data_IF_188062748200
#
_entry.id   IF_188062748200
#
_cell.length_a   1.000
_cell.length_b   1.000
_cell.length_c   1.000
_cell.angle_alpha   90.00
_cell.angle_beta   90.00
_cell.angle_gamma   90.00
#
_symmetry.space_group_name_H-M   'P 1'
#
loop_
_entity.id
_entity.type
_entity.pdbx_description
1 polymer ?
#
# COMPACT_ATOMS: atom_id res chain seq x y z
N UNK A 1 6.37 14.40 -2.43
CA UNK A 1 7.26 15.83 -2.05
C UNK A 1 7.59 15.13 -0.63
N UNK A 2 6.44 14.79 0.36
CA UNK A 2 6.56 14.45 1.70
C UNK A 2 6.97 12.96 2.08
N UNK A 3 7.35 12.17 1.11
CA UNK A 3 7.66 10.87 1.49
C UNK A 3 9.45 10.61 1.60
N UNK A 4 9.87 11.90 1.51
CA UNK A 4 11.04 11.84 1.40
C UNK A 4 12.12 12.62 2.67
N UNK A 5 11.29 12.98 3.48
CA UNK A 5 11.64 13.68 4.90
C UNK A 5 11.24 12.75 5.79
N UNK A 6 12.13 13.16 7.07
CA UNK A 6 11.50 11.98 8.33
C UNK A 6 10.44 12.76 8.71
N UNK A 7 9.67 13.59 8.06
CA UNK A 7 8.56 13.56 8.57
C UNK A 7 7.30 12.82 7.93
N UNK A 8 7.56 12.50 7.24
CA UNK A 8 6.54 11.02 6.24
C UNK A 8 6.60 9.83 7.19
N UNK A 9 8.21 9.71 7.94
CA UNK A 9 8.04 8.40 8.70
C UNK A 9 7.25 8.47 10.02
N UNK A 10 7.26 9.89 10.50
CA UNK A 10 6.35 10.55 11.85
C UNK A 10 5.31 10.48 11.22
N UNK A 11 4.42 11.14 10.54
CA UNK A 11 3.23 11.18 10.38
C UNK A 11 2.84 10.08 9.64
N UNK A 12 2.90 8.56 9.04
CA UNK A 12 2.66 7.37 9.40
C UNK A 12 3.15 6.36 10.04
N UNK A 13 3.58 6.92 11.37
CA UNK A 13 3.89 6.23 12.24
C UNK A 13 2.24 5.43 12.72
N UNK A 14 1.91 4.84 13.77
CA UNK A 14 0.98 3.95 14.13
C UNK A 14 -0.62 4.31 13.08
N UNK A 15 -0.09 4.13 12.04
CA UNK A 15 -1.39 4.23 10.47
C UNK A 15 -0.76 2.78 9.95
N UNK A 16 -1.84 2.32 9.16
CA UNK A 16 -1.96 1.19 8.10
C UNK A 16 -2.51 1.70 6.79
N UNK A 17 -1.70 1.80 5.59
CA UNK A 17 -2.66 2.12 4.03
C UNK A 17 -2.91 0.60 3.61
N UNK A 18 -4.54 1.33 2.96
CA UNK A 18 -4.60 -0.07 2.48
C UNK A 18 -4.99 0.58 0.60
N UNK A 19 -4.30 -0.30 -0.32
CA UNK A 19 -4.84 0.26 -1.12
C UNK A 19 -5.11 -0.72 -2.33
N UNK A 20 -6.50 -0.54 -2.94
CA UNK A 20 -6.70 -1.40 -3.99
C UNK A 20 -6.91 -0.96 -5.65
N UNK A 21 -6.57 -2.19 -6.22
CA UNK A 21 -6.58 -2.24 -7.36
C UNK A 21 -7.61 -2.61 -7.87
N UNK A 22 -8.38 -2.34 -8.88
CA UNK A 22 -9.49 -3.50 -9.73
C UNK A 22 -8.86 -4.36 -11.05
N UNK A 23 -8.30 -3.98 -11.63
CA UNK A 23 -7.32 -4.82 -12.91
C UNK A 23 -6.40 -3.94 -12.59
N UNK A 24 -5.32 -4.98 -13.21
CA UNK A 24 -3.86 -4.58 -13.46
C UNK A 24 -3.78 -5.41 -15.18
N UNK A 25 -3.69 -4.95 -15.90
CA UNK A 25 -3.49 -5.13 -17.69
C UNK A 25 -2.70 -3.82 -18.71
N UNK A 26 -2.48 -4.76 -19.65
CA UNK A 26 -1.76 -3.98 -20.38
C UNK A 26 -2.49 -4.29 -21.85
N UNK A 27 -3.46 -3.25 -22.52
CA UNK A 27 -3.13 -1.65 -22.25
C UNK A 27 -4.17 -1.54 -20.98
N UNK A 28 -4.48 -0.22 -20.63
CA UNK A 28 -4.88 -0.19 -19.81
C UNK A 28 -6.18 0.52 -20.16
N UNK A 29 -7.40 -0.33 -20.35
CA UNK A 29 -8.89 0.22 -20.87
C UNK A 29 -9.65 0.85 -20.46
N UNK A 30 -9.71 1.21 -19.27
CA UNK A 30 -10.21 2.45 -18.45
C UNK A 30 -9.91 2.74 -17.43
N UNK A 31 -10.38 3.93 -16.70
CA UNK A 31 -9.95 4.14 -15.24
C UNK A 31 -9.65 3.48 -14.00
N UNK A 32 -10.28 2.42 -14.20
CA UNK A 32 -10.27 0.88 -13.33
C UNK A 32 -9.23 -0.07 -13.44
N UNK A 33 -8.69 0.06 -14.54
CA UNK A 33 -7.42 -0.60 -15.34
C UNK A 33 -5.90 -0.08 -15.10
N UNK A 34 -4.82 -0.54 -14.16
CA UNK A 34 -3.66 0.04 -13.46
C UNK A 34 -3.07 -0.69 -15.22
N UNK A 35 -1.99 -0.16 -15.66
CA UNK A 35 -1.05 -0.63 -16.51
C UNK A 35 -0.22 -1.37 -15.76
N UNK A 36 0.47 -2.62 -16.21
CA UNK A 36 1.11 -3.27 -15.28
C UNK A 36 2.75 -2.54 -15.05
N UNK A 37 3.31 -1.71 -15.83
CA UNK A 37 4.46 -0.53 -15.61
C UNK A 37 4.56 0.10 -14.23
N UNK A 38 3.26 1.05 -15.05
CA UNK A 38 2.65 1.54 -13.31
C UNK A 38 2.48 1.22 -12.07
N UNK A 39 1.66 -0.42 -12.06
CA UNK A 39 1.49 -1.34 -11.01
C UNK A 39 3.26 -1.55 -10.45
N UNK A 40 3.66 -1.87 -11.44
CA UNK A 40 5.26 -1.99 -10.68
C UNK A 40 5.84 -0.89 -10.51
N UNK A 41 6.04 0.22 -10.81
CA UNK A 41 6.70 1.58 -10.46
C UNK A 41 5.76 2.10 -8.99
N UNK A 42 4.90 1.26 -8.71
CA UNK A 42 3.80 1.84 -7.36
C UNK A 42 4.57 0.84 -6.45
N UNK A 43 4.67 -0.25 -7.01
CA UNK A 43 5.28 -1.59 -6.32
C UNK A 43 6.52 -1.01 -5.64
N UNK A 44 7.17 -0.50 -6.18
CA UNK A 44 8.74 -0.64 -5.92
C UNK A 44 8.62 0.74 -5.08
N UNK A 45 7.60 1.72 -4.99
CA UNK A 45 7.70 3.08 -3.91
C UNK A 45 6.97 2.45 -3.07
N UNK A 46 5.99 1.55 -2.94
CA UNK A 46 5.46 0.91 -1.75
C UNK A 46 6.92 -0.22 -0.68
N UNK A 47 7.45 -0.79 -1.27
CA UNK A 47 8.24 -1.24 -1.13
C UNK A 47 10.03 -0.04 -0.07
N UNK A 48 9.60 0.95 -0.84
CA UNK A 48 10.59 1.71 -0.37
C UNK A 48 10.32 2.46 0.37
N UNK A 49 9.12 2.56 1.44
CA UNK A 49 8.49 3.48 1.89
C UNK A 49 7.81 3.18 3.03
N UNK A 50 7.24 1.64 2.87
CA UNK A 50 6.39 1.94 3.73
C UNK A 50 6.90 -0.39 3.75
N UNK A 51 6.03 -0.80 4.85
CA UNK A 51 6.33 -2.45 5.07
C UNK A 51 5.17 -3.02 4.70
N UNK A 52 5.12 -3.81 3.42
CA UNK A 52 3.92 -4.42 2.62
C UNK A 52 3.80 -5.50 3.64
N UNK A 53 2.64 -6.15 3.91
CA UNK A 53 2.65 -7.50 4.88
C UNK A 53 0.57 -7.64 4.34
N UNK A 54 0.49 -8.65 4.18
CA UNK A 54 -0.91 -9.18 4.44
C UNK A 54 -1.59 -8.55 5.10
N UNK A 55 -3.13 -8.14 4.98
CA UNK A 55 -3.97 -7.47 5.48
C UNK A 55 -4.10 -8.06 6.84
N UNK A 56 -4.51 -9.12 7.23
CA UNK A 56 -4.54 -10.07 8.54
C UNK A 56 -3.48 -9.62 9.70
N UNK A 57 -2.27 -8.98 8.99
CA UNK A 57 -0.87 -8.65 10.37
C UNK A 57 -1.57 -7.18 10.69
N UNK A 58 -1.80 -6.36 9.93
CA UNK A 58 -2.13 -5.25 10.86
C UNK A 58 -3.14 -4.86 11.71
N UNK A 59 -4.53 -5.82 11.00
CA UNK A 59 -5.50 -6.13 11.94
C UNK A 59 -5.32 -6.99 13.17
N UNK A 60 -4.03 -7.84 13.10
CA UNK A 60 -4.06 -8.70 14.15
C UNK A 60 -3.47 -7.45 15.59
N UNK A 61 -2.44 -6.75 14.56
CA UNK A 61 -1.61 -5.90 15.39
C UNK A 61 -2.77 -4.70 15.98
N UNK A 62 -3.80 -4.30 15.86
CA UNK A 62 -5.06 -3.29 16.30
C UNK A 62 -5.98 -4.01 17.17
N UNK A 63 -6.13 -5.04 17.12
CA UNK A 63 -7.05 -5.95 18.46
C UNK A 63 -6.23 -6.43 19.20
N UNK A 64 -4.70 -6.59 19.14
CA UNK A 64 -3.28 -6.47 20.23
C UNK A 64 -3.24 -4.79 20.92
N UNK A 65 -3.67 -4.53 20.51
CA UNK A 65 -3.12 -3.06 20.43
C UNK A 65 -1.57 -2.68 20.42
N UNK A 66 -1.21 -3.45 19.93
CA UNK A 66 0.34 -3.64 19.47
C UNK A 66 0.33 -2.20 18.23
N UNK A 67 1.40 -1.52 18.32
CA UNK A 67 1.66 -0.59 17.20
C UNK A 67 2.39 -0.73 15.73
N UNK A 68 1.96 0.19 15.12
CA UNK A 68 1.66 0.17 13.33
C UNK A 68 3.26 1.08 13.15
N UNK A 69 3.60 -0.14 12.32
CA UNK A 69 4.86 0.81 12.00
C UNK A 69 4.83 1.06 10.07
N UNK A 70 4.02 2.49 9.70
CA UNK A 70 3.66 1.91 8.02
C UNK A 70 3.55 0.92 7.45
N UNK A 71 2.75 0.03 7.67
CA UNK A 71 2.21 -1.35 6.97
C UNK A 71 1.75 -0.69 5.85
N UNK A 72 1.60 -1.74 4.92
CA UNK A 72 0.79 -1.26 3.22
C UNK A 72 0.17 -2.76 3.35
N UNK A 73 -1.00 -3.13 2.67
CA UNK A 73 -1.44 -3.89 2.32
C UNK A 73 -2.20 -3.89 0.96
N UNK A 74 -1.82 -4.63 0.22
CA UNK A 74 -2.48 -4.21 -1.70
C UNK A 74 -3.60 -5.04 -1.51
N UNK A 75 -4.98 -4.65 -2.16
CA UNK A 75 -5.91 -5.45 -2.65
C UNK A 75 -6.34 -5.50 -3.82
N UNK A 76 -6.86 -6.54 -4.42
CA UNK A 76 -7.37 -6.36 -5.60
C UNK A 76 -8.69 -6.87 -5.44
N UNK A 77 -9.57 -6.22 -6.12
CA UNK A 77 -11.29 -6.03 -6.05
C UNK A 77 -11.37 -6.70 -7.70
N UNK A 78 -12.69 -7.06 -7.58
CA UNK A 78 -13.44 -7.53 -8.69
C UNK A 78 -13.51 -8.77 -9.75
N UNK A 79 -12.03 -9.51 -9.12
CA UNK A 79 -11.74 -10.65 -9.27
C UNK A 79 -10.79 -11.26 -10.57
#
# INVERSE_FOLDING_TARGET
MLYRTHLFRAFMANNVVVVAFHRVSTPALDRFTCDVEMFKRYSEFFVKYFNAAPLGDPIHKLEKRLPLDRELAITFDDG
#
